data_IF_047155675963
#
_entry.id   IF_047155675963
#
_cell.length_a   1.000
_cell.length_b   1.000
_cell.length_c   1.000
_cell.angle_alpha   90.00
_cell.angle_beta   90.00
_cell.angle_gamma   90.00
#
_symmetry.space_group_name_H-M   'P 1'
#
loop_
_entity.id
_entity.type
_entity.pdbx_description
1 polymer ?
#
# COMPACT_ATOMS: atom_id res chain seq x y z
N UNK A 1 -12.83 6.97 -8.16
CA UNK A 1 -12.71 6.23 -6.49
C UNK A 1 -11.49 4.84 -7.24
N UNK A 2 -10.61 4.83 -6.32
CA UNK A 2 -9.70 4.06 -5.92
C UNK A 2 -9.59 3.32 -4.97
N UNK A 3 -9.25 1.97 -4.94
CA UNK A 3 -8.78 0.96 -3.68
C UNK A 3 -7.49 0.01 -4.01
N UNK A 4 -6.69 0.14 -3.25
CA UNK A 4 -5.57 -0.83 -2.74
C UNK A 4 -6.10 -1.39 -2.13
N UNK A 5 -5.07 -2.82 -2.24
CA UNK A 5 -5.69 -4.24 -1.47
C UNK A 5 -4.26 -4.52 -0.81
N UNK A 6 -4.25 -4.03 0.37
CA UNK A 6 -2.33 -4.22 1.54
C UNK A 6 -2.97 -5.31 2.42
N UNK A 7 -2.06 -6.32 1.87
CA UNK A 7 -1.92 -7.33 3.09
C UNK A 7 -1.11 -7.36 3.98
N UNK A 8 -0.30 -5.95 4.67
CA UNK A 8 -0.13 -5.90 5.73
C UNK A 8 -0.46 -4.45 6.11
N UNK A 9 -1.31 -4.88 7.21
CA UNK A 9 -2.52 -4.01 8.39
C UNK A 9 -1.02 -3.07 9.01
N UNK A 10 0.15 -2.99 8.88
CA UNK A 10 1.23 -2.01 9.64
C UNK A 10 1.28 -1.21 8.91
N UNK A 11 1.66 -1.58 7.08
CA UNK A 11 1.60 -0.38 6.52
C UNK A 11 0.49 0.24 6.07
N UNK A 12 -0.49 -0.29 6.66
CA UNK A 12 -2.08 0.66 6.33
C UNK A 12 -2.05 1.55 7.38
N UNK A 13 -1.69 1.23 8.87
CA UNK A 13 -1.83 1.77 9.92
C UNK A 13 -0.62 3.29 9.91
N UNK A 14 0.69 2.42 9.50
CA UNK A 14 1.65 3.29 9.19
C UNK A 14 1.23 4.80 8.19
N UNK A 15 0.73 4.46 7.34
CA UNK A 15 0.24 5.16 5.90
C UNK A 15 -1.05 6.21 6.68
N UNK A 16 -2.08 5.55 7.42
CA UNK A 16 -2.79 6.47 8.23
C UNK A 16 -2.48 7.25 9.44
N UNK A 17 -1.27 6.83 9.92
CA UNK A 17 -0.76 7.87 11.00
C UNK A 17 -0.58 9.19 10.95
N UNK A 18 -0.87 9.98 11.28
CA UNK A 18 -0.16 11.41 11.13
C UNK A 18 1.41 11.59 11.85
N UNK A 19 1.77 10.52 12.42
CA UNK A 19 3.42 10.86 12.80
C UNK A 19 4.43 11.41 11.98
N UNK A 20 4.90 12.39 12.44
CA UNK A 20 6.16 13.37 11.38
C UNK A 20 7.74 12.34 11.34
N UNK A 21 7.13 11.11 12.62
CA UNK A 21 8.82 10.37 12.56
C UNK A 21 8.86 9.00 11.85
N UNK A 22 7.92 9.10 10.91
CA UNK A 22 7.83 8.00 9.75
C UNK A 22 9.29 8.08 8.94
N UNK A 23 9.55 6.78 8.43
CA UNK A 23 10.71 6.79 7.56
C UNK A 23 10.10 7.48 5.68
N UNK A 24 11.19 7.90 5.70
CA UNK A 24 11.30 9.06 4.16
C UNK A 24 10.27 8.04 3.39
N UNK A 25 10.02 6.49 3.54
CA UNK A 25 9.37 6.41 2.01
C UNK A 25 8.22 6.21 2.69
N UNK A 26 7.34 5.79 3.79
CA UNK A 26 5.81 6.31 4.43
C UNK A 26 5.58 7.72 3.95
N UNK A 27 6.56 9.05 4.31
CA UNK A 27 5.99 10.28 3.98
C UNK A 27 5.61 10.57 2.19
N UNK A 28 6.64 9.57 1.43
CA UNK A 28 6.62 9.91 0.20
C UNK A 28 5.20 9.55 -0.32
N UNK A 29 5.10 7.86 -0.26
CA UNK A 29 3.91 7.37 -0.25
C UNK A 29 2.29 8.51 0.44
N UNK A 30 2.57 9.09 1.28
CA UNK A 30 1.73 10.24 2.30
C UNK A 30 1.38 11.16 1.50
N UNK A 31 2.34 11.67 0.96
CA UNK A 31 2.34 12.97 -0.10
C UNK A 31 1.79 12.34 -1.46
N UNK A 32 1.96 11.01 -1.92
CA UNK A 32 1.30 10.75 -3.23
C UNK A 32 -0.30 10.67 -3.29
N UNK A 33 -0.37 9.73 -1.86
CA UNK A 33 -2.02 9.75 -1.39
C UNK A 33 -2.67 10.84 -1.49
N UNK A 34 -2.21 12.01 -0.97
CA UNK A 34 -2.38 13.20 -1.00
C UNK A 34 -3.13 14.06 -2.05
N UNK A 35 -1.95 13.55 -3.11
CA UNK A 35 -2.23 14.59 -4.17
C UNK A 35 -3.42 13.63 -4.80
N UNK A 36 -3.68 12.46 -4.84
CA UNK A 36 -5.06 11.62 -5.73
C UNK A 36 -5.84 12.09 -4.84
N UNK A 37 -5.91 12.67 -3.72
CA UNK A 37 -6.97 13.25 -3.11
C UNK A 37 -7.18 14.61 -3.02
N UNK A 38 -6.06 15.23 -3.14
CA UNK A 38 -6.56 16.53 -4.33
C UNK A 38 -7.14 16.78 -5.46
N UNK A 39 -6.85 15.69 -6.21
CA UNK A 39 -7.32 15.22 -7.88
C UNK A 39 -8.32 15.26 -7.76
N UNK A 40 -8.84 14.59 -7.11
CA UNK A 40 -10.44 13.94 -6.34
C UNK A 40 -10.96 13.05 -6.34
N UNK A 41 -9.84 12.29 -6.32
CA UNK A 41 -10.06 10.60 -6.10
C UNK A 41 -10.26 10.50 -4.44
N UNK A 42 -11.61 9.87 -4.44
CA UNK A 42 -11.90 8.64 -3.47
C UNK A 42 -10.75 7.65 -3.44
N UNK A 43 -10.05 7.79 -2.53
CA UNK A 43 -8.84 6.31 -2.07
C UNK A 43 -9.00 6.12 -1.28
N UNK A 44 -8.99 4.54 -1.03
CA UNK A 44 -9.36 3.22 -0.03
C UNK A 44 -8.17 2.89 0.04
N UNK A 45 -7.24 2.36 1.52
CA UNK A 45 -7.18 1.60 2.03
C UNK A 45 -7.30 0.31 2.18
N UNK A 46 -7.51 -0.93 2.03
CA UNK A 46 -7.83 -2.13 2.59
C UNK A 46 -7.34 -3.08 2.75
N UNK A 47 -7.12 -4.00 3.92
CA UNK A 47 -6.92 -5.18 4.53
C UNK A 47 -7.18 -6.20 3.60
N UNK A 48 -6.51 -7.03 3.18
CA UNK A 48 -6.87 -8.08 1.96
C UNK A 48 -6.02 -9.19 3.11
N UNK A 49 -6.51 -10.48 3.03
CA UNK A 49 -5.97 -11.30 4.01
C UNK A 49 -4.72 -11.94 3.02
N UNK A 50 -3.73 -11.89 3.85
CA UNK A 50 -2.20 -12.97 3.18
C UNK A 50 -2.98 -14.62 3.04
N UNK A 51 -2.58 -15.36 1.89
CA UNK A 51 -2.40 -16.81 1.76
C UNK A 51 -3.81 -17.46 2.18
N UNK A 52 -4.70 -16.60 1.38
CA UNK A 52 -5.93 -17.05 1.47
C UNK A 52 -6.43 -17.42 0.31
N UNK A 53 -5.58 -18.17 -0.91
CA UNK A 53 -6.10 -18.23 -2.39
C UNK A 53 -7.17 -17.41 -3.12
N UNK A 54 -6.22 -15.84 -2.96
CA UNK A 54 -6.73 -14.81 -3.30
C UNK A 54 -5.70 -14.59 -4.69
N UNK A 55 -6.10 -14.80 -5.87
CA UNK A 55 -5.66 -14.63 -7.18
C UNK A 55 -4.78 -13.61 -7.56
N UNK A 56 -5.50 -12.64 -7.08
CA UNK A 56 -4.94 -11.56 -7.32
C UNK A 56 -3.96 -10.95 -5.80
N UNK A 57 -4.19 -11.32 -5.04
CA UNK A 57 -3.16 -10.73 -4.05
C UNK A 57 -1.69 -12.08 -4.15
N UNK A 58 -1.77 -13.34 -4.59
CA UNK A 58 -0.52 -14.22 -5.05
C UNK A 58 0.19 -13.89 -5.75
N UNK A 59 -0.53 -13.20 -6.89
CA UNK A 59 0.31 -12.85 -7.84
C UNK A 59 1.08 -11.18 -7.75
N UNK A 60 0.74 -10.36 -6.71
CA UNK A 60 1.05 -9.85 -6.09
C UNK A 60 2.37 -10.18 -5.23
N UNK A 61 2.32 -10.68 -4.84
CA UNK A 61 3.41 -11.79 -3.76
C UNK A 61 4.15 -12.17 -4.90
N UNK A 62 3.80 -13.10 -5.69
CA UNK A 62 5.05 -13.59 -6.69
C UNK A 62 5.91 -12.44 -7.60
N UNK A 63 5.27 -11.27 -7.85
CA UNK A 63 6.13 -10.40 -8.45
C UNK A 63 6.83 -9.98 -7.46
N UNK A 64 6.40 -9.17 -6.45
CA UNK A 64 6.99 -9.26 -5.39
C UNK A 64 8.51 -9.71 -5.25
N UNK A 65 8.40 -10.91 -4.49
CA UNK A 65 9.45 -11.97 -4.46
C UNK A 65 10.04 -11.74 -6.15
N UNK A 66 9.81 -12.20 -7.10
CA UNK A 66 10.86 -11.99 -8.08
C UNK A 66 11.59 -10.50 -8.55
N UNK A 67 10.91 -9.74 -8.15
CA UNK A 67 11.20 -8.14 -8.24
C UNK A 67 12.70 -7.73 -7.02
N UNK A 68 12.59 -8.93 -6.11
CA UNK A 68 13.35 -8.33 -4.87
C UNK A 68 14.61 -9.39 -5.29
N UNK A 69 14.54 -10.28 -6.32
CA UNK A 69 15.98 -10.65 -7.23
C UNK A 69 16.42 -10.34 -8.25
N UNK A 70 15.75 -9.00 -8.86
CA UNK A 70 16.19 -8.17 -9.49
C UNK A 70 17.32 -7.32 -9.48
N UNK A 71 18.53 -7.48 -9.85
CA UNK A 71 19.11 -6.38 -9.30
C UNK A 71 19.28 -5.13 -9.57
#
# INVERSE_FOLDING_TARGET
QVVFFVDSQAAILALASSSAEACGLVNTTRKVLNQLILEGWRVILQCAPSHCDILGNEQVDRLAKEGCQLP
#
